data_IF_068677147379
#
_entry.id   IF_068677147379
#
_cell.length_a   1.000
_cell.length_b   1.000
_cell.length_c   1.000
_cell.angle_alpha   90.00
_cell.angle_beta   90.00
_cell.angle_gamma   90.00
#
_symmetry.space_group_name_H-M   'P 1'
#
loop_
_entity.id
_entity.type
_entity.pdbx_description
1 polymer ?
#
# COMPACT_ATOMS: atom_id res chain seq x y z
N UNK A 1 -6.31 1.19 24.13
CA UNK A 1 -6.06 2.17 23.33
C UNK A 1 -6.43 3.57 23.23
N UNK A 2 -6.16 4.82 23.40
CA UNK A 2 -5.74 6.03 23.41
C UNK A 2 -7.09 6.62 21.93
N UNK A 3 -8.14 7.02 22.64
CA UNK A 3 -8.88 8.21 21.88
C UNK A 3 -8.11 8.65 20.84
N UNK A 4 -8.37 8.73 19.52
CA UNK A 4 -7.71 9.56 18.35
C UNK A 4 -8.35 10.92 18.83
N UNK A 5 -9.12 11.36 19.30
CA UNK A 5 -10.22 12.56 19.26
C UNK A 5 -9.96 13.36 20.65
N UNK A 6 -10.22 12.52 22.05
CA UNK A 6 -9.93 13.22 23.10
C UNK A 6 -8.77 12.47 24.09
N UNK A 7 -7.79 11.61 23.88
CA UNK A 7 -7.13 11.40 24.37
C UNK A 7 -7.46 9.94 25.78
N UNK A 8 -8.88 10.03 25.55
CA UNK A 8 -8.79 9.54 26.58
C UNK A 8 -8.66 7.75 26.72
N UNK A 9 -8.38 7.13 28.00
CA UNK A 9 -7.69 5.65 27.93
C UNK A 9 -9.05 4.73 27.91
N UNK A 10 -10.02 5.07 28.34
CA UNK A 10 -11.47 4.33 28.50
C UNK A 10 -11.56 3.83 27.00
N UNK A 11 -11.42 2.98 26.28
CA UNK A 11 -12.19 2.68 25.12
C UNK A 11 -12.27 1.34 24.86
N UNK A 12 -13.64 0.79 24.70
CA UNK A 12 -14.43 -0.42 24.43
C UNK A 12 -14.85 -0.55 22.86
N UNK A 13 -13.94 -2.11 22.81
CA UNK A 13 -14.74 -2.40 21.49
C UNK A 13 -15.71 -3.00 21.18
N UNK A 14 -16.98 -2.24 20.30
CA UNK A 14 -18.07 -2.66 20.04
C UNK A 14 -18.86 -3.61 18.92
N UNK A 15 -17.76 -3.91 18.09
CA UNK A 15 -17.75 -4.42 16.82
C UNK A 15 -16.32 -5.53 16.72
N UNK A 16 -16.18 -6.35 15.94
CA UNK A 16 -14.91 -6.83 15.19
C UNK A 16 -15.18 -7.73 14.27
N UNK A 17 -14.65 -7.84 13.09
CA UNK A 17 -15.05 -8.58 12.16
C UNK A 17 -13.60 -8.95 10.88
N UNK A 18 -12.98 -9.93 10.84
CA UNK A 18 -12.16 -9.95 9.86
C UNK A 18 -12.66 -9.17 8.74
N UNK A 19 -11.59 -8.91 8.16
CA UNK A 19 -11.67 -8.42 6.80
C UNK A 19 -11.99 -9.67 5.72
N UNK A 20 -12.20 -8.90 4.31
CA UNK A 20 -12.70 -9.95 3.77
C UNK A 20 -11.26 -10.92 3.19
N UNK A 21 -10.52 -10.33 3.14
CA UNK A 21 -9.03 -11.21 2.57
C UNK A 21 -8.38 -11.83 3.75
N UNK A 22 -8.93 -11.84 4.81
CA UNK A 22 -8.74 -12.31 5.91
C UNK A 22 -7.54 -11.84 7.07
N UNK A 23 -7.05 -10.91 6.44
CA UNK A 23 -5.26 -10.72 6.47
C UNK A 23 -5.15 -9.32 8.09
N UNK A 24 -6.96 -8.89 8.02
CA UNK A 24 -6.79 -8.02 9.30
C UNK A 24 -8.16 -8.13 10.00
N UNK A 25 -8.12 -8.12 11.31
CA UNK A 25 -9.29 -7.88 12.41
C UNK A 25 -9.49 -6.65 12.25
N UNK A 26 -10.90 -5.93 11.40
CA UNK A 26 -11.23 -4.74 11.93
C UNK A 26 -12.37 -3.95 13.12
N UNK A 27 -11.70 -3.56 13.94
CA UNK A 27 -12.57 -3.19 15.27
C UNK A 27 -12.71 -1.61 14.92
N UNK A 28 -14.33 -1.90 15.38
CA UNK A 28 -15.16 -1.23 15.57
C UNK A 28 -15.04 -0.28 17.13
N UNK A 29 -14.68 0.69 17.70
CA UNK A 29 -14.17 1.18 19.07
C UNK A 29 -15.17 2.52 19.37
N UNK A 30 -15.10 2.92 20.89
CA UNK A 30 -16.22 3.66 21.20
C UNK A 30 -15.30 3.78 22.77
N UNK A 31 -15.24 5.16 22.40
CA UNK A 31 -14.62 6.06 23.49
C UNK A 31 -15.55 6.08 24.70
N UNK A 32 -15.21 5.58 25.95
CA UNK A 32 -16.03 6.09 27.36
C UNK A 32 -16.20 7.44 27.70
N UNK A 33 -15.49 8.90 27.20
CA UNK A 33 -15.86 10.28 27.07
C UNK A 33 -17.42 10.64 27.16
N UNK A 34 -17.50 11.69 27.35
CA UNK A 34 -18.86 12.12 27.14
C UNK A 34 -19.63 12.30 25.82
N UNK A 35 -18.43 12.36 24.89
CA UNK A 35 -18.79 12.45 23.46
C UNK A 35 -19.47 11.36 22.46
N UNK A 36 -18.84 9.98 23.46
CA UNK A 36 -18.97 8.42 22.69
C UNK A 36 -18.17 8.59 21.36
N UNK A 37 -17.86 9.32 21.10
CA UNK A 37 -16.90 9.38 19.63
C UNK A 37 -16.36 7.81 19.53
N UNK A 38 -16.53 7.57 18.38
CA UNK A 38 -16.65 6.39 17.69
C UNK A 38 -15.26 6.15 16.94
N UNK A 39 -14.43 5.43 16.40
CA UNK A 39 -13.45 5.12 16.03
C UNK A 39 -13.21 3.82 15.12
N UNK A 40 -11.94 3.40 14.56
CA UNK A 40 -11.91 1.88 13.88
C UNK A 40 -10.62 1.95 13.52
N UNK A 41 -10.65 0.31 14.22
CA UNK A 41 -8.66 0.78 14.34
C UNK A 41 -8.93 -1.00 13.76
N UNK A 42 -7.49 -1.32 12.90
CA UNK A 42 -7.20 -2.68 12.25
C UNK A 42 -5.86 -3.50 13.20
N UNK A 43 -5.97 -4.87 13.24
CA UNK A 43 -5.34 -5.31 13.94
C UNK A 43 -4.65 -6.14 13.07
N UNK A 44 -3.59 -6.73 13.23
CA UNK A 44 -2.97 -7.11 11.38
C UNK A 44 -1.70 -7.98 12.72
N UNK A 45 -1.19 -9.30 11.50
CA UNK A 45 -0.05 -9.71 11.81
C UNK A 45 0.98 -8.62 11.69
N UNK A 46 2.13 -8.55 12.26
CA UNK A 46 3.35 -7.97 11.98
C UNK A 46 4.60 -9.46 12.32
N UNK A 47 5.08 -9.45 10.86
CA UNK A 47 5.80 -10.28 10.83
C UNK A 47 7.32 -9.30 10.66
N UNK A 48 8.54 -10.13 10.75
CA UNK A 48 9.76 -9.51 11.05
C UNK A 48 10.01 -8.70 10.16
N UNK A 49 10.87 -7.75 11.61
CA UNK A 49 11.23 -5.96 10.92
C UNK A 49 11.73 -6.21 9.61
N UNK A 50 10.91 -5.72 8.29
CA UNK A 50 11.63 -5.30 7.54
C UNK A 50 12.47 -4.16 7.28
N UNK A 51 13.56 -4.40 6.47
CA UNK A 51 13.91 -2.87 6.31
C UNK A 51 14.71 -2.79 4.97
N UNK A 52 14.36 -1.52 4.46
CA UNK A 52 14.13 -1.49 3.28
C UNK A 52 15.36 -0.60 2.75
N UNK A 53 16.50 -0.72 1.61
CA UNK A 53 17.33 -0.60 1.18
C UNK A 53 17.21 0.58 0.11
N UNK A 54 17.73 1.78 0.22
CA UNK A 54 17.04 2.96 -1.24
C UNK A 54 18.21 2.84 -1.59
N UNK A 55 18.35 3.30 -3.11
CA UNK A 55 19.14 3.71 -4.25
C UNK A 55 20.64 4.34 -3.93
N UNK A 56 20.91 4.94 -2.72
CA UNK A 56 21.87 5.46 -2.17
C UNK A 56 22.38 4.50 -0.83
N UNK A 57 21.94 3.84 -0.95
CA UNK A 57 22.34 2.33 -0.14
C UNK A 57 21.98 2.71 1.83
N UNK A 58 21.19 4.21 1.83
CA UNK A 58 20.44 4.02 3.50
C UNK A 58 19.33 3.03 3.74
N UNK A 59 19.60 2.55 4.87
CA UNK A 59 18.64 1.68 5.30
C UNK A 59 17.50 2.86 5.96
N UNK A 60 16.17 1.94 6.09
CA UNK A 60 14.95 2.26 6.75
C UNK A 60 13.83 1.43 6.79
N UNK A 61 13.53 1.91 8.13
CA UNK A 61 12.41 0.76 8.79
C UNK A 61 11.30 0.26 6.69
N UNK A 62 10.65 -0.40 7.09
CA UNK A 62 9.75 -0.58 5.80
C UNK A 62 8.25 -0.16 6.57
N UNK A 63 8.00 1.04 5.43
CA UNK A 63 6.66 1.08 6.32
C UNK A 63 5.37 0.91 5.27
N UNK A 64 4.59 0.37 5.60
CA UNK A 64 3.44 0.13 4.52
C UNK A 64 2.54 1.20 3.83
N UNK A 65 2.36 2.65 4.93
CA UNK A 65 2.30 3.89 4.65
C UNK A 65 2.88 4.56 3.38
N UNK A 66 3.99 4.41 3.43
CA UNK A 66 4.46 5.15 2.18
C UNK A 66 4.14 3.99 1.02
N UNK A 67 3.91 3.18 0.81
CA UNK A 67 3.45 2.07 -0.36
C UNK A 67 2.42 2.97 -0.47
N UNK A 68 1.28 2.57 0.31
CA UNK A 68 -0.34 3.16 0.34
C UNK A 68 -0.34 4.19 -0.24
N UNK A 69 0.25 5.30 0.31
CA UNK A 69 0.26 6.70 -0.19
C UNK A 69 0.77 6.58 -1.67
N UNK A 70 2.19 6.35 -2.03
CA UNK A 70 2.32 6.13 -3.55
C UNK A 70 1.85 5.66 -4.60
N UNK A 71 1.12 4.50 -3.63
CA UNK A 71 -0.55 3.70 -4.99
C UNK A 71 -1.69 4.56 -4.77
N UNK A 72 -2.11 5.37 -3.82
CA UNK A 72 -3.27 6.37 -3.82
C UNK A 72 -3.13 7.19 -4.53
N UNK A 73 -2.16 7.67 -4.62
CA UNK A 73 -1.57 8.76 -5.72
C UNK A 73 -1.45 8.45 -6.85
N UNK A 74 -1.02 7.40 -7.66
CA UNK A 74 -1.16 6.59 -8.81
C UNK A 74 -2.64 6.30 -9.21
N UNK A 75 -3.28 5.84 -8.47
CA UNK A 75 -5.03 5.27 -8.65
C UNK A 75 -5.69 6.27 -8.16
N UNK A 76 -5.40 7.69 -8.31
CA UNK A 76 -5.97 8.78 -7.68
C UNK A 76 -6.82 9.11 -9.37
N UNK A 77 -8.75 9.10 -9.22
CA UNK A 77 -9.20 9.27 -10.06
C UNK A 77 -9.72 8.49 -11.31
N UNK A 78 -9.19 7.30 -10.78
CA UNK A 78 -9.33 5.60 -11.57
C UNK A 78 -10.95 5.31 -10.69
N UNK A 79 -11.76 4.60 -11.73
CA UNK A 79 -12.32 3.61 -11.13
C UNK A 79 -12.32 2.53 -10.22
N UNK A 80 -11.66 2.63 -9.56
CA UNK A 80 -10.90 1.65 -8.44
C UNK A 80 -11.78 2.15 -7.32
N UNK A 81 -12.41 1.10 -6.27
CA UNK A 81 -12.53 1.21 -4.72
C UNK A 81 -11.71 0.88 -4.28
N UNK A 82 -12.04 1.79 -3.16
CA UNK A 82 -10.74 1.46 -2.07
C UNK A 82 -10.93 0.21 -1.26
N UNK A 83 -11.35 -0.55 -1.10
CA UNK A 83 -11.17 -2.34 -0.92
C UNK A 83 -10.57 -2.88 -1.74
N UNK A 84 -10.46 -2.86 -3.32
CA UNK A 84 -9.55 -3.61 -4.08
C UNK A 84 -8.03 -2.68 -4.11
N UNK A 85 -7.98 -1.28 -3.76
CA UNK A 85 -6.76 -0.70 -3.35
C UNK A 85 -6.31 -1.22 -2.22
N UNK A 86 -6.64 -1.64 -0.99
CA UNK A 86 -5.92 -2.45 -0.02
C UNK A 86 -5.82 -3.69 0.29
N UNK A 87 -6.53 -4.20 -0.94
CA UNK A 87 -6.58 -5.79 -1.14
C UNK A 87 -5.12 -6.12 -1.73
N UNK A 88 -5.01 -4.96 -2.92
CA UNK A 88 -3.41 -4.56 -3.65
C UNK A 88 -2.53 -4.43 -2.65
N UNK A 89 -2.41 -3.56 -1.78
CA UNK A 89 -1.23 -2.90 -0.65
C UNK A 89 -1.57 -4.48 0.00
N UNK A 90 -2.05 -5.03 0.48
CA UNK A 90 -1.90 -6.16 1.10
C UNK A 90 -1.34 -7.35 0.50
N UNK A 91 -1.41 -7.58 -1.01
CA UNK A 91 -1.26 -8.86 -1.59
C UNK A 91 0.48 -8.21 -1.52
N UNK A 92 0.74 -7.03 -2.05
CA UNK A 92 1.73 -6.65 -1.95
C UNK A 92 2.93 -6.90 -0.69
N UNK A 93 2.45 -6.58 0.27
CA UNK A 93 3.13 -6.57 1.40
C UNK A 93 3.42 -7.81 1.99
N UNK A 94 2.74 -8.74 1.75
CA UNK A 94 2.58 -10.64 1.76
C UNK A 94 3.74 -10.97 0.96
N UNK A 95 3.87 -10.49 -0.34
CA UNK A 95 5.02 -10.79 -1.46
C UNK A 95 6.03 -10.60 -0.58
N UNK A 96 6.08 -9.33 -0.13
CA UNK A 96 7.39 -8.88 0.25
C UNK A 96 8.13 -9.53 1.41
N UNK A 97 7.14 -9.59 2.36
CA UNK A 97 7.20 -10.75 3.73
C UNK A 97 7.60 -11.94 3.16
N UNK A 98 6.79 -12.67 2.06
CA UNK A 98 7.33 -14.24 1.62
C UNK A 98 8.31 -14.50 1.19
N UNK A 99 8.89 -13.41 0.83
CA UNK A 99 10.66 -13.70 0.41
C UNK A 99 11.41 -13.66 1.27
N UNK A 100 11.29 -13.76 2.82
CA UNK A 100 11.90 -14.29 3.80
C UNK A 100 13.54 -13.38 4.17
N UNK A 101 13.42 -12.27 3.35
CA UNK A 101 14.69 -11.52 3.41
C UNK A 101 14.43 -10.24 4.92
N UNK A 102 15.34 -10.29 5.54
CA UNK A 102 15.27 -9.09 6.54
C UNK A 102 15.66 -7.74 5.16
N UNK A 103 16.42 -7.53 4.81
CA UNK A 103 16.56 -6.33 4.38
C UNK A 103 16.04 -6.64 2.44
N UNK A 104 14.78 -5.29 2.16
CA UNK A 104 14.39 -6.05 0.54
C UNK A 104 14.78 -4.45 -0.15
N UNK A 105 15.60 -3.94 -1.39
CA UNK A 105 15.97 -2.86 -2.06
C UNK A 105 14.42 -2.36 -2.96
N UNK A 106 14.23 -1.05 -2.35
CA UNK A 106 13.51 -0.42 -3.14
C UNK A 106 13.10 -0.62 -4.69
N UNK A 107 13.82 -0.78 -5.00
CA UNK A 107 14.11 -1.76 -6.58
C UNK A 107 12.73 -2.78 -6.32
N UNK A 108 13.29 -4.32 -5.76
CA UNK A 108 11.79 -4.67 -5.66
C UNK A 108 10.90 -4.53 -5.22
N UNK A 109 10.35 -3.92 -4.24
CA UNK A 109 9.11 -3.55 -4.26
C UNK A 109 8.56 -2.29 -5.19
N UNK A 110 9.11 -1.91 -6.15
CA UNK A 110 8.88 -0.75 -6.86
C UNK A 110 8.24 -2.02 -8.13
N UNK A 111 9.07 -2.95 -8.28
CA UNK A 111 8.99 -4.20 -9.14
C UNK A 111 7.32 -4.70 -8.62
N UNK A 112 7.35 -4.82 -7.24
CA UNK A 112 5.48 -5.61 -6.91
C UNK A 112 4.68 -4.75 -7.38
N UNK A 113 4.91 -3.72 -6.96
CA UNK A 113 3.82 -2.74 -7.74
C UNK A 113 3.23 -2.34 -9.11
N UNK A 114 4.51 -2.28 -9.67
CA UNK A 114 4.99 -2.11 -11.41
C UNK A 114 3.57 -3.41 -11.76
N UNK A 115 4.27 -4.39 -11.34
CA UNK A 115 3.42 -5.89 -11.78
C UNK A 115 2.06 -5.57 -11.16
N UNK A 116 1.83 -5.61 -10.04
CA UNK A 116 -0.06 -5.53 -9.70
C UNK A 116 -0.45 -4.50 -10.57
N UNK A 117 0.10 -3.43 -10.52
CA UNK A 117 -0.68 -2.00 -10.82
C UNK A 117 -1.02 -2.36 -12.91
N UNK A 118 0.06 -3.28 -13.69
CA UNK A 118 0.17 -3.56 -14.93
C UNK A 118 -1.09 -4.50 -15.07
N UNK A 119 -1.57 -5.34 -14.01
CA UNK A 119 -3.18 -6.03 -14.18
C UNK A 119 -3.92 -4.96 -13.92
N UNK A 120 -4.19 -4.22 -12.61
CA UNK A 120 -5.11 -3.61 -12.23
C UNK A 120 -6.06 -2.27 -12.93
N UNK A 121 -4.57 -1.65 -13.66
CA UNK A 121 -5.00 -0.76 -13.89
C UNK A 121 -3.79 0.21 -14.76
N UNK A 122 -3.80 0.64 -16.18
CA UNK A 122 -3.29 0.34 -16.77
C UNK A 122 -2.75 2.43 -17.01
N UNK A 123 -3.38 3.08 -16.71
CA UNK A 123 -3.00 4.24 -16.56
C UNK A 123 -2.32 4.64 -15.10
N UNK A 124 -2.50 3.97 -13.84
CA UNK A 124 -1.88 4.19 -12.64
C UNK A 124 -0.88 3.60 -12.62
N UNK A 125 -0.81 2.33 -13.41
CA UNK A 125 0.69 1.67 -14.01
C UNK A 125 1.85 2.88 -14.54
N UNK A 126 0.77 3.23 -15.83
CA UNK A 126 1.84 4.76 -16.31
C UNK A 126 2.16 5.85 -15.36
N UNK A 127 1.49 6.01 -14.58
CA UNK A 127 1.42 7.24 -13.55
C UNK A 127 2.76 7.08 -12.55
N UNK A 128 2.60 5.39 -12.15
CA UNK A 128 3.77 4.80 -10.89
C UNK A 128 5.08 5.05 -11.90
N UNK A 129 5.15 4.05 -12.87
CA UNK A 129 6.05 4.32 -14.18
C UNK A 129 6.94 5.89 -14.05
N UNK A 130 6.41 6.66 -14.21
CA UNK A 130 7.00 7.98 -14.55
C UNK A 130 7.77 8.31 -12.83
N UNK A 131 7.58 8.15 -12.64
CA UNK A 131 7.93 8.50 -10.99
C UNK A 131 9.18 7.63 -10.25
N UNK A 132 8.77 6.13 -10.69
CA UNK A 132 9.67 5.30 -10.17
C UNK A 132 10.56 5.21 -11.18
N UNK A 133 10.48 4.90 -12.61
CA UNK A 133 12.00 4.93 -13.52
C UNK A 133 11.97 6.66 -13.75
N UNK A 134 12.22 7.59 -13.02
CA UNK A 134 12.76 8.87 -12.77
C UNK A 134 12.83 9.26 -14.65
N UNK A 135 11.37 9.40 -15.26
CA UNK A 135 11.02 9.97 -16.94
C UNK A 135 11.76 11.50 -16.72
N UNK A 136 12.88 12.08 -17.21
CA UNK A 136 13.05 13.02 -17.42
C UNK A 136 12.81 13.79 -18.63
N UNK A 137 12.43 13.03 -19.48
CA UNK A 137 12.26 13.85 -21.09
C UNK A 137 11.25 12.85 -22.22
N UNK A 138 10.14 13.61 -22.36
CA UNK A 138 9.17 13.23 -23.42
C UNK A 138 9.58 11.77 -24.15
N UNK A 139 10.67 11.32 -24.70
CA UNK A 139 10.81 10.69 -25.51
C UNK A 139 10.51 9.00 -24.35
N UNK A 140 11.15 9.33 -22.56
CA UNK A 140 11.20 8.23 -21.76
C UNK A 140 9.89 7.93 -22.00
N UNK A 141 8.72 8.86 -21.63
CA UNK A 141 7.25 8.03 -21.74
C UNK A 141 6.92 7.55 -23.20
N UNK A 142 7.20 8.31 -24.26
CA UNK A 142 7.16 7.48 -25.23
C UNK A 142 7.80 6.22 -25.74
N UNK A 143 8.76 6.14 -25.32
CA UNK A 143 9.45 4.81 -25.31
C UNK A 143 8.79 3.74 -24.52
N UNK A 144 8.63 4.07 -23.44
CA UNK A 144 7.56 3.31 -22.40
C UNK A 144 6.26 2.28 -22.62
N UNK A 145 5.87 4.05 -23.56
CA UNK A 145 3.96 3.18 -24.07
C UNK A 145 4.63 2.36 -24.75
N UNK A 146 5.29 2.84 -25.86
CA UNK A 146 5.41 2.11 -27.22
C UNK A 146 5.94 0.42 -26.45
N UNK A 147 6.41 0.36 -25.52
CA UNK A 147 6.90 -0.65 -25.23
C UNK A 147 5.47 -1.68 -24.44
N UNK A 148 4.52 -1.16 -24.16
CA UNK A 148 3.45 -1.25 -23.59
C UNK A 148 2.59 -1.78 -24.63
N UNK A 149 2.46 -1.10 -25.75
CA UNK A 149 1.67 -1.51 -27.27
C UNK A 149 2.44 -2.95 -27.61
N UNK A 150 3.66 -3.37 -27.40
CA UNK A 150 3.65 -4.72 -28.53
C UNK A 150 3.74 -5.67 -27.57
N UNK A 151 3.06 -6.12 -26.28
CA UNK A 151 2.70 -7.07 -25.46
C UNK A 151 0.88 -7.44 -25.84
N UNK A 152 0.57 -6.55 -26.79
CA UNK A 152 -0.69 -6.57 -26.93
C UNK A 152 -1.43 -7.66 -28.24
N UNK A 153 0.09 -8.27 -28.95
CA UNK A 153 -0.32 -8.53 -30.13
C UNK A 153 0.48 -10.10 -29.41
N UNK A 154 -0.80 -10.96 -28.68
CA UNK A 154 -0.89 -12.32 -29.16
C UNK A 154 -2.29 -12.52 -28.21
#
# INVERSE_FOLDING_TARGET
>A
MLCPFCREKDTSVVDSRPTEDGTAIRRRRLCGCERKERFTTFERVQFQELTVIKGNSKREPFDRDKISKSIRIATRKRPIDSETIEKFISKIVRNLEGLGESEIPTSTIGKFIMEGLSSLDKVAYVRFASVYKNFKEAKDFEQFIGNLNVYKKE
#
